data_IF_328913808427
#
_entry.id   IF_328913808427
#
_cell.length_a   1.000
_cell.length_b   1.000
_cell.length_c   1.000
_cell.angle_alpha   90.00
_cell.angle_beta   90.00
_cell.angle_gamma   90.00
#
_symmetry.space_group_name_H-M   'P 1'
#
loop_
_entity.id
_entity.type
_entity.pdbx_description
1 polymer ?
#
# COMPACT_ATOMS: atom_id res chain seq x y z
N UNK A 1 13.52 6.37 -13.90
CA UNK A 1 13.51 6.10 -12.74
C UNK A 1 12.37 5.02 -12.73
N UNK A 2 12.73 3.79 -12.08
CA UNK A 2 12.08 2.73 -11.81
C UNK A 2 11.46 2.47 -10.28
N UNK A 3 9.42 2.27 -9.93
CA UNK A 3 9.26 2.48 -8.82
C UNK A 3 8.71 1.23 -9.07
N UNK A 4 9.45 0.24 -7.59
CA UNK A 4 8.84 -1.05 -6.92
C UNK A 4 7.83 -1.06 -5.81
N UNK A 5 6.34 -0.76 -6.04
CA UNK A 5 6.31 -1.10 -4.81
C UNK A 5 6.32 -2.62 -4.05
N UNK A 6 6.34 -2.39 -2.73
CA UNK A 6 6.73 -3.45 -1.81
C UNK A 6 5.80 -3.46 -0.79
N UNK A 7 5.44 -4.80 -0.10
CA UNK A 7 4.50 -4.88 0.79
C UNK A 7 4.91 -4.33 2.30
N UNK A 8 4.17 -3.76 2.98
CA UNK A 8 4.69 -3.24 4.24
C UNK A 8 3.44 -3.56 5.48
N UNK A 9 3.54 -4.06 6.66
CA UNK A 9 2.42 -4.25 7.58
C UNK A 9 2.74 -2.95 8.64
N UNK A 10 1.84 -2.15 8.38
CA UNK A 10 1.51 -1.05 9.40
C UNK A 10 1.34 -1.61 10.57
N UNK A 11 0.20 -2.57 10.75
CA UNK A 11 -0.04 -3.12 12.04
C UNK A 11 -0.15 -4.86 11.88
N UNK A 12 1.03 -5.22 11.89
CA UNK A 12 1.59 -6.73 11.50
C UNK A 12 0.44 -7.85 12.87
N UNK A 13 0.13 -7.20 13.84
CA UNK A 13 -1.06 -8.04 14.46
C UNK A 13 -2.51 -7.66 14.28
N UNK A 14 -3.07 -7.92 13.35
CA UNK A 14 -4.40 -7.65 12.42
C UNK A 14 -4.49 -8.99 12.25
N UNK A 15 -5.87 -9.33 12.83
CA UNK A 15 -6.75 -10.50 12.96
C UNK A 15 -6.83 -10.63 11.53
N UNK A 16 -7.47 -11.58 10.49
CA UNK A 16 -8.35 -12.19 9.20
C UNK A 16 -9.54 -10.81 9.26
N UNK A 17 -10.20 -10.67 10.15
CA UNK A 17 -11.42 -10.19 11.00
C UNK A 17 -11.01 -8.34 10.66
N UNK A 18 -9.85 -8.18 10.65
CA UNK A 18 -9.92 -6.71 10.92
C UNK A 18 -9.72 -6.39 12.47
N UNK A 19 -9.82 -5.47 12.56
CA UNK A 19 -9.79 -4.39 14.36
C UNK A 19 -9.85 -3.35 13.90
N UNK A 20 -10.74 -2.78 15.65
CA UNK A 20 -11.04 -1.49 15.40
C UNK A 20 -9.85 -0.53 15.31
N UNK A 21 -10.27 0.76 14.96
CA UNK A 21 -8.97 1.89 14.85
C UNK A 21 -8.54 2.20 15.87
N UNK A 22 -7.16 2.53 16.34
CA UNK A 22 -6.69 2.59 17.74
C UNK A 22 -7.32 4.12 18.21
N UNK A 23 -7.34 4.26 19.91
CA UNK A 23 -7.51 5.71 20.19
C UNK A 23 -7.35 6.37 19.39
N UNK A 24 -5.76 6.92 18.98
CA UNK A 24 -4.95 7.74 18.84
C UNK A 24 -5.20 8.38 17.57
N UNK A 25 -5.71 7.13 16.54
CA UNK A 25 -6.61 7.51 14.78
C UNK A 25 -8.09 8.22 15.53
N UNK A 26 -8.52 7.48 16.14
CA UNK A 26 -10.07 8.17 16.44
C UNK A 26 -9.75 9.74 17.07
N UNK A 27 -8.64 9.54 17.89
CA UNK A 27 -8.28 11.45 18.66
C UNK A 27 -7.76 12.18 17.37
N UNK A 28 -6.89 11.61 16.21
CA UNK A 28 -6.40 12.64 15.54
C UNK A 28 -7.63 12.77 14.29
N UNK A 29 -8.29 12.07 13.87
CA UNK A 29 -9.65 12.31 13.17
C UNK A 29 -10.77 12.97 13.74
N UNK A 30 -10.74 12.95 15.26
CA UNK A 30 -11.40 14.33 15.96
C UNK A 30 -10.97 15.75 16.03
N UNK A 31 -9.76 15.68 15.68
CA UNK A 31 -9.06 17.23 15.60
C UNK A 31 -8.75 17.69 13.85
N UNK A 32 -9.54 16.85 13.12
CA UNK A 32 -9.61 17.16 11.54
C UNK A 32 -8.59 17.04 10.58
N UNK A 33 -7.64 15.53 11.36
CA UNK A 33 -6.87 14.74 10.57
C UNK A 33 -7.23 14.12 8.86
N UNK A 34 -8.86 13.56 9.08
CA UNK A 34 -9.73 13.36 8.11
C UNK A 34 -10.15 14.41 7.11
N UNK A 35 -10.37 15.38 7.18
CA UNK A 35 -10.68 16.86 7.15
C UNK A 35 -9.35 17.67 5.53
N UNK A 36 -8.09 17.34 6.14
CA UNK A 36 -7.00 17.14 5.57
C UNK A 36 -6.42 16.49 4.77
N UNK A 37 -6.75 15.22 4.90
CA UNK A 37 -6.47 14.58 3.78
C UNK A 37 -7.30 14.19 2.87
N UNK A 38 -8.44 14.53 3.20
CA UNK A 38 -9.42 14.57 2.11
C UNK A 38 -9.13 16.05 1.21
N UNK A 39 -9.02 17.19 2.10
CA UNK A 39 -8.57 18.48 1.02
C UNK A 39 -7.32 18.15 0.00
N UNK A 40 -6.44 16.95 0.72
CA UNK A 40 -5.03 17.25 -0.32
C UNK A 40 -5.63 16.09 -1.38
N UNK A 41 -6.35 14.82 -1.13
CA UNK A 41 -6.50 14.09 -2.11
C UNK A 41 -7.68 15.25 -3.64
N UNK A 42 -8.44 15.84 -2.97
CA UNK A 42 -9.38 16.97 -3.58
C UNK A 42 -8.49 17.55 -4.56
N UNK A 43 -7.14 18.10 -4.03
CA UNK A 43 -6.23 18.91 -4.87
C UNK A 43 -5.31 18.27 -5.66
N UNK A 44 -5.48 16.53 -6.00
CA UNK A 44 -5.19 16.19 -6.34
C UNK A 44 -6.14 15.35 -7.78
N UNK A 45 -7.20 15.89 -7.57
CA UNK A 45 -8.38 15.40 -8.23
C UNK A 45 -8.93 13.45 -8.07
N UNK A 46 -8.67 13.41 -6.67
CA UNK A 46 -8.46 11.97 -6.38
C UNK A 46 -9.87 12.19 -5.18
N UNK A 47 -10.55 11.25 -5.05
CA UNK A 47 -11.74 10.96 -3.81
C UNK A 47 -11.20 10.00 -3.08
N UNK A 48 -11.24 10.50 -1.64
CA UNK A 48 -10.48 9.51 -0.31
C UNK A 48 -11.70 10.05 0.76
N UNK A 49 -11.63 8.56 1.31
CA UNK A 49 -12.64 7.88 2.78
C UNK A 49 -11.67 7.27 3.44
N UNK A 50 -11.61 7.53 4.46
CA UNK A 50 -11.14 6.77 5.81
C UNK A 50 -11.88 5.61 5.73
N UNK A 51 -10.79 4.39 6.20
CA UNK A 51 -11.37 3.13 6.75
C UNK A 51 -11.88 3.49 7.87
N UNK A 52 -13.32 2.60 8.04
CA UNK A 52 -13.58 2.57 9.40
C UNK A 52 -13.08 1.60 10.26
N UNK A 53 -12.00 0.56 9.90
CA UNK A 53 -11.72 -0.24 10.44
C UNK A 53 -10.04 -0.41 10.11
N UNK A 54 -9.29 -1.05 10.63
CA UNK A 54 -7.80 -1.37 10.48
C UNK A 54 -8.33 -2.83 9.61
N UNK A 55 -8.24 -2.82 8.35
CA UNK A 55 -8.01 -4.20 7.62
C UNK A 55 -6.77 -5.39 7.35
N UNK A 56 -7.12 -6.42 7.69
CA UNK A 56 -5.80 -7.22 7.52
C UNK A 56 -5.59 -7.37 5.85
N UNK A 57 -4.23 -6.77 5.35
CA UNK A 57 -3.84 -6.41 4.50
C UNK A 57 -3.12 -7.46 3.58
N UNK A 58 -3.19 -8.69 4.17
CA UNK A 58 -2.48 -9.48 3.95
C UNK A 58 -2.77 -10.23 2.36
N UNK A 59 -4.02 -10.55 2.25
CA UNK A 59 -4.14 -11.23 0.75
C UNK A 59 -4.55 -10.10 -0.47
N UNK A 60 -4.08 -8.82 -0.02
CA UNK A 60 -4.41 -7.58 -0.78
C UNK A 60 -3.04 -7.17 -1.01
N UNK A 61 -1.45 -7.90 -0.84
CA UNK A 61 -0.24 -8.01 -0.88
C UNK A 61 -0.41 -9.25 -1.49
N UNK A 62 -0.48 -10.47 -1.55
CA UNK A 62 -0.40 -11.58 -2.02
C UNK A 62 -0.89 -11.80 -3.46
N UNK A 63 -2.00 -10.61 -3.66
CA UNK A 63 -3.13 -10.52 -4.64
C UNK A 63 -1.94 -9.57 -5.68
N UNK A 64 -1.38 -9.00 -5.29
CA UNK A 64 -0.44 -8.04 -5.28
C UNK A 64 0.75 -8.29 -6.85
N UNK A 65 1.16 -9.42 -5.72
CA UNK A 65 2.55 -9.87 -6.29
C UNK A 65 2.20 -10.67 -7.49
N UNK A 66 1.08 -11.35 -7.65
CA UNK A 66 0.42 -12.11 -8.35
C UNK A 66 -0.01 -11.41 -9.93
N UNK A 67 -0.38 -10.39 -9.79
CA UNK A 67 -0.82 -9.26 -10.33
C UNK A 67 1.08 -8.23 -11.08
N UNK A 68 2.17 -8.80 -10.23
CA UNK A 68 3.41 -8.01 -10.66
C UNK A 68 4.09 -8.82 -11.38
N UNK A 69 4.22 -9.94 -11.15
CA UNK A 69 4.65 -11.92 -12.19
C UNK A 69 3.62 -11.31 -13.32
N UNK A 70 2.20 -10.98 -13.63
CA UNK A 70 1.41 -10.99 -14.80
C UNK A 70 1.83 -9.56 -15.25
N UNK A 71 2.56 -8.63 -15.32
CA UNK A 71 2.99 -7.52 -15.74
C UNK A 71 2.21 -6.47 -15.26
N UNK A 72 0.91 -6.73 -14.42
CA UNK A 72 0.25 -6.11 -14.04
C UNK A 72 0.45 -5.12 -12.65
N UNK A 73 1.29 -5.38 -11.92
CA UNK A 73 1.25 -4.71 -10.79
C UNK A 73 0.97 -3.34 -10.39
N UNK A 74 1.37 -2.44 -11.29
CA UNK A 74 1.08 -1.14 -11.35
C UNK A 74 -0.34 -0.44 -11.41
N UNK A 75 -1.43 -1.61 -12.80
CA UNK A 75 -2.51 -1.00 -12.63
C UNK A 75 -3.16 -1.94 -11.63
N UNK A 76 -2.86 -3.07 -11.00
CA UNK A 76 -4.02 -3.65 -9.81
C UNK A 76 -3.38 -2.44 -8.61
N UNK A 77 -2.37 -2.53 -8.00
CA UNK A 77 -1.96 -1.77 -7.42
C UNK A 77 -2.93 -0.02 -7.00
N UNK A 78 -3.10 0.55 -7.89
CA UNK A 78 -4.05 1.75 -7.86
C UNK A 78 -5.32 1.31 -8.24
N UNK A 79 -6.13 0.21 -8.87
CA UNK A 79 -7.64 -0.37 -8.87
C UNK A 79 -7.94 -0.33 -7.46
N UNK A 80 -6.60 -1.25 -6.66
CA UNK A 80 -7.07 -1.55 -5.21
C UNK A 80 -7.46 -0.46 -4.53
N UNK A 81 -6.13 0.04 -4.58
CA UNK A 81 -5.94 1.68 -3.58
C UNK A 81 -7.30 2.37 -4.01
N UNK A 82 -7.85 2.14 -5.36
CA UNK A 82 -9.23 3.54 -5.32
C UNK A 82 -10.03 2.70 -4.47
N UNK A 83 -10.11 1.49 -4.45
CA UNK A 83 -11.49 0.43 -3.99
C UNK A 83 -11.15 0.78 -2.55
N UNK A 84 -10.24 0.59 -2.08
CA UNK A 84 -9.93 0.76 -0.20
C UNK A 84 -10.16 2.38 0.33
N UNK A 85 -9.12 3.30 -0.92
CA UNK A 85 -9.70 4.68 -0.55
C UNK A 85 -10.83 5.99 -1.12
N UNK A 86 -10.91 5.32 -1.78
CA UNK A 86 -12.28 5.71 -2.56
C UNK A 86 -13.74 5.52 -2.10
N UNK A 87 -13.45 4.13 -2.73
CA UNK A 87 -14.72 3.55 -2.37
C UNK A 87 -14.78 3.03 -0.93
N UNK A 88 -14.01 2.56 0.12
CA UNK A 88 -14.02 2.70 1.30
C UNK A 88 -14.06 0.97 1.64
N UNK A 89 -13.49 -0.21 0.28
CA UNK A 89 -13.62 -1.70 0.02
C UNK A 89 -12.61 -2.25 1.02
N UNK A 90 -13.12 -3.21 1.83
CA UNK A 90 -12.05 -3.99 2.28
C UNK A 90 -11.18 -5.02 1.53
N UNK A 91 -10.16 -4.83 1.66
CA UNK A 91 -8.92 -5.50 0.71
C UNK A 91 -8.67 -7.16 1.40
N UNK A 92 -9.30 -7.31 2.91
CA UNK A 92 -9.77 -8.66 3.20
C UNK A 92 -10.04 -9.58 2.39
N UNK A 93 -11.18 -8.88 1.55
CA UNK A 93 -12.62 -9.57 0.35
C UNK A 93 -11.94 -10.47 -0.94
N UNK A 94 -11.99 -11.77 -0.86
CA UNK A 94 -12.03 -12.17 -2.26
C UNK A 94 -12.75 -11.36 -3.12
N UNK A 95 -14.33 -10.79 -2.89
CA UNK A 95 -15.17 -9.70 -4.08
C UNK A 95 -14.54 -8.62 -4.31
N UNK A 96 -13.73 -8.30 -3.09
CA UNK A 96 -12.92 -7.21 -3.69
C UNK A 96 -11.67 -7.24 -4.82
N UNK A 97 -10.48 -8.47 -4.06
CA UNK A 97 -9.47 -8.60 -4.77
C UNK A 97 -9.79 -9.21 -6.30
N UNK A 98 -11.15 -10.32 -6.58
CA UNK A 98 -11.23 -10.41 -7.58
C UNK A 98 -11.90 -9.65 -8.91
N UNK A 99 -12.54 -9.09 -8.17
CA UNK A 99 -13.08 -8.24 -9.22
C UNK A 99 -12.13 -6.68 -9.38
N UNK A 100 -10.93 -6.42 -8.98
CA UNK A 100 -9.79 -5.79 -8.95
C UNK A 100 -8.89 -6.38 -9.87
N UNK A 101 -8.81 -7.84 -10.29
CA UNK A 101 -8.20 -8.67 -10.88
C UNK A 101 -8.81 -8.66 -12.01
N UNK A 102 -9.92 -8.23 -12.40
CA UNK A 102 -11.11 -8.56 -13.58
C UNK A 102 -10.88 -7.20 -14.78
N UNK A 103 -10.84 -6.53 -13.78
CA UNK A 103 -11.03 -4.94 -14.17
C UNK A 103 -9.46 -4.45 -14.77
N UNK A 104 -8.29 -4.94 -14.02
CA UNK A 104 -7.00 -4.80 -15.39
C UNK A 104 -7.08 -6.38 -16.11
N UNK A 105 -7.44 -7.28 -16.49
CA UNK A 105 -7.69 -8.30 -17.40
C UNK A 105 -7.04 -9.26 -16.89
N UNK A 106 -6.97 -9.60 -15.72
CA UNK A 106 -6.24 -11.54 -14.90
C UNK A 106 -7.14 -11.78 -14.69
N UNK A 107 -6.63 -12.86 -14.86
CA UNK A 107 -7.39 -14.01 -13.92
C UNK A 107 -7.67 -14.62 -12.66
N UNK A 108 -8.61 -14.37 -12.19
CA UNK A 108 -9.44 -14.15 -11.05
C UNK A 108 -9.13 -15.32 -10.25
N UNK A 109 -9.50 -16.17 -11.04
CA UNK A 109 -9.64 -17.63 -10.12
C UNK A 109 -8.34 -18.56 -9.83
N UNK A 110 -7.23 -18.09 -11.22
CA UNK A 110 -6.17 -18.56 -10.86
C UNK A 110 -5.45 -17.24 -9.78
N UNK A 111 -5.06 -16.24 -9.44
CA UNK A 111 -5.06 -15.24 -8.71
C UNK A 111 -5.46 -15.92 -7.36
N UNK A 112 -6.72 -16.59 -7.23
CA UNK A 112 -7.31 -16.87 -6.07
C UNK A 112 -6.43 -18.48 -5.57
N UNK A 113 -6.35 -18.89 -6.22
CA UNK A 113 -6.01 -20.29 -5.91
C UNK A 113 -4.69 -20.28 -5.67
N UNK A 114 -3.50 -19.40 -6.50
CA UNK A 114 -2.11 -19.32 -6.29
C UNK A 114 -1.67 -18.33 -4.65
N UNK A 115 -3.20 -17.47 -4.21
CA UNK A 115 -2.98 -16.83 -3.19
C UNK A 115 -3.10 -17.97 -2.09
N UNK A 116 -4.75 -18.64 -2.00
CA UNK A 116 -5.17 -19.51 -1.18
C UNK A 116 -3.94 -20.58 -0.69
N UNK A 117 -3.20 -20.68 -1.91
CA UNK A 117 -2.01 -22.07 -1.84
C UNK A 117 -0.91 -21.05 -1.06
N UNK A 118 -0.91 -20.36 -0.64
CA UNK A 118 0.45 -19.88 0.03
C UNK A 118 1.59 -19.62 -0.80
N UNK A 119 1.25 -19.28 -2.51
CA UNK A 119 2.48 -19.40 -2.71
C UNK A 119 3.28 -17.91 -3.04
N UNK A 120 2.27 -17.36 -2.87
CA UNK A 120 3.29 -15.77 -2.10
C UNK A 120 3.56 -15.50 -0.79
N UNK A 121 3.29 -15.81 -0.07
CA UNK A 121 3.09 -16.21 1.64
C UNK A 121 4.41 -15.73 1.66
N UNK A 122 5.32 -16.72 1.60
CA UNK A 122 6.91 -16.55 2.04
C UNK A 122 7.49 -15.39 1.37
N UNK A 123 7.58 -14.76 0.00
CA UNK A 123 7.83 -13.69 -0.38
C UNK A 123 7.52 -12.36 0.28
N UNK A 124 6.03 -12.47 0.67
CA UNK A 124 5.54 -11.40 1.26
C UNK A 124 6.40 -10.77 2.37
N UNK A 125 5.79 -12.34 3.15
CA UNK A 125 7.13 -11.75 4.52
C UNK A 125 8.58 -11.84 4.36
N UNK A 126 8.99 -12.35 3.56
CA UNK A 126 10.28 -11.77 3.11
C UNK A 126 10.91 -10.26 3.07
N UNK A 127 9.50 -9.51 2.10
CA UNK A 127 9.74 -7.66 2.18
C UNK A 127 9.30 -7.43 3.31
N UNK A 128 8.10 -7.86 4.32
CA UNK A 128 8.02 -7.26 5.11
C UNK A 128 8.84 -7.43 6.47
N UNK A 129 9.86 -8.51 6.37
CA UNK A 129 10.82 -8.52 7.24
C UNK A 129 11.86 -7.74 7.07
N UNK A 130 12.44 -7.71 5.76
CA UNK A 130 13.38 -6.59 5.09
C UNK A 130 13.47 -5.34 5.42
N UNK A 131 11.48 -4.78 5.23
CA UNK A 131 11.43 -3.58 5.61
C UNK A 131 11.83 -2.99 7.47
N UNK A 132 11.19 -3.90 8.09
CA UNK A 132 11.63 -3.69 9.23
C UNK A 132 12.77 -3.92 9.92
N UNK A 133 13.75 -4.43 9.05
CA UNK A 133 15.64 -5.01 9.09
C UNK A 133 15.70 -3.37 8.75
N UNK A 134 15.47 -2.96 7.67
CA UNK A 134 16.42 -1.44 7.36
C UNK A 134 15.66 -0.53 8.15
N UNK A 135 14.49 -0.51 9.14
CA UNK A 135 13.93 0.36 10.26
C UNK A 135 12.68 1.46 9.73
N UNK A 136 12.10 0.65 8.88
CA UNK A 136 10.47 1.00 8.21
C UNK A 136 9.63 0.86 9.60
N UNK A 137 9.33 2.13 10.31
CA UNK A 137 8.24 2.15 10.81
C UNK A 137 6.80 2.83 10.54
N UNK A 138 7.06 3.16 9.12
CA UNK A 138 5.52 3.81 8.77
C UNK A 138 5.77 3.61 7.06
N UNK A 139 4.40 4.17 7.07
CA UNK A 139 4.02 4.24 5.03
C UNK A 139 3.49 6.07 4.98
N UNK A 140 4.08 6.15 3.82
CA UNK A 140 4.80 5.41 2.38
C UNK A 140 6.31 5.96 3.03
N UNK A 141 7.38 5.15 3.34
CA UNK A 141 8.35 4.99 3.20
C UNK A 141 8.68 4.86 1.52
N UNK A 142 10.06 5.63 1.36
CA UNK A 142 10.73 5.84 -0.30
C UNK A 142 12.19 5.17 0.04
N UNK A 143 12.79 4.28 -0.13
CA UNK A 143 14.16 3.46 -0.29
C UNK A 143 14.55 3.83 -1.33
N UNK A 144 15.60 4.27 -1.85
CA UNK A 144 15.95 4.80 -3.15
C UNK A 144 17.53 4.52 -2.89
N UNK A 145 17.98 3.61 -3.72
CA UNK A 145 19.03 2.65 -4.64
C UNK A 145 19.74 2.22 -3.25
N UNK A 146 18.94 1.43 -2.57
CA UNK A 146 19.12 0.98 -0.99
C UNK A 146 19.79 1.09 0.08
N UNK A 147 19.95 2.57 -0.18
CA UNK A 147 20.67 3.29 0.40
C UNK A 147 20.09 5.07 1.30
N UNK A 148 19.34 5.33 0.79
CA UNK A 148 19.21 6.58 1.05
C UNK A 148 17.08 6.53 1.38
N UNK A 149 16.26 7.43 2.61
CA UNK A 149 15.34 6.93 2.63
C UNK A 149 14.44 8.06 2.55
N UNK A 150 13.48 8.42 2.29
CA UNK A 150 12.63 9.32 2.71
C UNK A 150 11.01 8.91 3.38
N UNK A 151 10.45 9.16 4.27
CA UNK A 151 10.01 8.96 4.91
C UNK A 151 8.80 10.02 5.14
N UNK A 152 7.46 9.30 5.24
CA UNK A 152 6.26 9.73 4.94
C UNK A 152 5.81 10.91 3.39
N UNK A 153 4.42 10.56 3.52
CA UNK A 153 4.17 11.93 2.34
C UNK A 153 4.75 13.27 2.59
N UNK A 154 5.88 13.60 1.92
CA UNK A 154 6.73 14.65 1.99
C UNK A 154 6.33 15.60 0.82
N UNK A 155 6.49 16.93 1.15
CA UNK A 155 6.32 17.90 -0.50
C UNK A 155 7.08 17.56 -1.19
N UNK A 156 6.55 17.72 -2.59
CA UNK A 156 7.24 17.54 -4.00
C UNK A 156 8.54 18.31 -3.85
N UNK A 157 8.76 19.14 -3.48
CA UNK A 157 10.01 19.51 -3.60
C UNK A 157 11.01 18.84 -2.64
N UNK A 158 10.82 18.53 -1.60
CA UNK A 158 11.34 17.41 -0.81
C UNK A 158 11.95 15.80 -1.67
N UNK A 159 10.82 15.80 -2.52
CA UNK A 159 11.73 14.44 -3.37
C UNK A 159 12.75 14.91 -4.47
N UNK A 160 12.20 16.25 -5.27
CA UNK A 160 12.68 16.90 -5.87
C UNK A 160 14.57 17.27 -5.13
N UNK A 161 14.61 17.74 -4.21
CA UNK A 161 16.00 18.09 -3.88
C UNK A 161 17.10 17.08 -3.43
N UNK A 162 16.02 15.97 -2.67
CA UNK A 162 16.62 14.79 -2.59
C UNK A 162 17.21 13.83 -3.52
N UNK A 163 16.48 13.84 -4.91
CA UNK A 163 16.84 13.04 -5.82
C UNK A 163 18.08 13.91 -6.58
N UNK A 164 18.12 14.98 -6.72
CA UNK A 164 18.74 15.95 -6.84
C UNK A 164 20.16 15.73 -6.49
N UNK A 165 20.24 15.62 -5.23
CA UNK A 165 21.33 15.82 -4.43
C UNK A 165 22.24 14.01 -4.91
N UNK A 166 21.34 13.11 -4.43
CA UNK A 166 21.52 11.55 -4.91
C UNK A 166 22.16 11.27 -5.99
N UNK A 167 21.63 12.03 -7.09
CA UNK A 167 21.86 12.17 -8.56
C UNK A 167 23.90 12.32 -8.44
N UNK A 168 23.78 13.59 -7.48
CA UNK A 168 25.30 14.01 -7.69
C UNK A 168 26.27 13.30 -6.75
N UNK A 169 25.85 12.98 -5.82
CA UNK A 169 26.76 11.65 -5.75
C UNK A 169 26.94 9.92 -6.34
N UNK A 170 26.65 9.86 -7.01
CA UNK A 170 26.30 9.02 -8.00
C UNK A 170 26.99 8.72 -9.43
N UNK A 171 27.39 9.74 -9.75
CA UNK A 171 27.47 9.78 -11.18
C UNK A 171 29.13 10.70 -10.94
#
# INVERSE_FOLDING_TARGET
>A
MEVEWRPFYLYWDTPPEGKDLPDYVKRARAHGSEERLQAMANSYGMDFKSTARIYNTRLGHEATEYARENGKGNEFHKALFRRVYAEGQDPSQWSVLRSTAEEVGLDADEMQQLVESGHYTDYVEEQVRWAQQIGVTGVPTYVINDRYAIVGAQPYEVFQSALAEIAKQTG
#
